data_IF_187343617522
#
_entry.id   IF_187343617522
#
_cell.length_a   1.000
_cell.length_b   1.000
_cell.length_c   1.000
_cell.angle_alpha   90.00
_cell.angle_beta   90.00
_cell.angle_gamma   90.00
#
_symmetry.space_group_name_H-M   'P 1'
#
loop_
_entity.id
_entity.type
_entity.pdbx_description
1 polymer ?
#
# COMPACT_ATOMS: atom_id res chain seq x y z
N UNK A 1 17.29 16.30 -46.33
CA UNK A 1 17.34 16.45 -44.97
C UNK A 1 17.35 15.48 -43.71
N UNK A 2 17.95 15.38 -42.46
CA UNK A 2 17.57 14.13 -41.62
C UNK A 2 15.83 14.35 -41.10
N UNK A 3 14.88 13.49 -40.90
CA UNK A 3 14.21 13.45 -40.03
C UNK A 3 14.02 13.82 -38.87
N UNK A 4 12.96 14.91 -38.66
CA UNK A 4 13.13 15.85 -37.11
C UNK A 4 12.67 15.30 -36.11
N UNK A 5 13.90 15.27 -35.12
CA UNK A 5 13.44 14.67 -33.93
C UNK A 5 11.94 14.27 -33.73
N UNK A 6 11.13 15.67 -33.74
CA UNK A 6 10.03 15.52 -33.15
C UNK A 6 8.85 14.37 -34.07
N UNK A 7 9.01 14.38 -35.25
CA UNK A 7 8.41 13.54 -36.23
C UNK A 7 8.74 12.07 -36.02
N UNK A 8 10.36 12.05 -35.84
CA UNK A 8 10.74 10.69 -35.08
C UNK A 8 9.91 9.77 -34.35
N UNK A 9 9.79 11.05 -33.15
CA UNK A 9 9.29 10.58 -31.68
C UNK A 9 7.96 9.94 -32.45
N UNK A 10 7.17 11.04 -33.25
CA UNK A 10 5.22 10.75 -33.22
C UNK A 10 5.83 9.42 -34.34
N UNK A 11 6.33 8.90 -34.90
CA UNK A 11 6.27 7.69 -36.18
C UNK A 11 6.50 6.79 -35.38
N UNK A 12 7.48 6.60 -34.14
CA UNK A 12 7.65 5.47 -33.24
C UNK A 12 6.53 5.39 -32.39
N UNK A 13 5.98 6.11 -31.98
CA UNK A 13 4.88 6.65 -31.13
C UNK A 13 3.24 5.97 -31.34
N UNK A 14 3.19 6.47 -33.31
CA UNK A 14 2.24 6.02 -33.89
C UNK A 14 2.33 4.57 -34.08
N UNK A 15 3.25 3.66 -34.15
CA UNK A 15 3.84 2.55 -34.67
C UNK A 15 4.28 1.38 -33.22
N UNK A 16 3.72 2.58 -32.22
CA UNK A 16 3.65 2.13 -30.62
C UNK A 16 4.97 1.31 -30.44
N UNK A 17 5.83 2.13 -30.75
CA UNK A 17 7.44 1.38 -30.92
C UNK A 17 7.94 -0.14 -31.16
N UNK A 18 7.13 -0.60 -32.08
CA UNK A 18 7.21 -1.22 -33.20
C UNK A 18 7.85 -1.48 -34.47
N UNK A 19 8.22 -2.53 -35.04
CA UNK A 19 8.75 -2.58 -36.04
C UNK A 19 7.67 -2.94 -37.03
N UNK A 20 7.66 -2.28 -38.24
CA UNK A 20 6.18 -2.03 -39.08
C UNK A 20 6.34 -3.20 -40.14
N UNK A 21 7.89 -4.18 -39.94
CA UNK A 21 8.08 -4.86 -40.97
C UNK A 21 8.08 -6.29 -40.49
N UNK A 22 8.60 -6.59 -39.34
CA UNK A 22 8.51 -7.83 -38.40
C UNK A 22 8.04 -8.22 -37.40
N UNK A 23 7.48 -6.77 -36.79
CA UNK A 23 6.34 -6.90 -35.63
C UNK A 23 7.81 -6.51 -33.99
N UNK A 24 8.87 -6.64 -34.31
CA UNK A 24 9.48 -6.38 -33.15
C UNK A 24 9.99 -5.30 -32.47
N UNK A 25 9.68 -5.39 -31.03
CA UNK A 25 9.46 -3.97 -30.35
C UNK A 25 11.10 -3.53 -29.33
N UNK A 26 11.07 -2.41 -29.22
CA UNK A 26 11.68 -1.66 -28.16
C UNK A 26 11.70 -2.65 -26.75
N UNK A 27 12.59 -2.51 -25.89
CA UNK A 27 14.03 -2.04 -26.40
C UNK A 27 14.80 -3.41 -26.38
N UNK A 28 14.26 -4.18 -26.95
CA UNK A 28 14.42 -5.45 -27.44
C UNK A 28 15.55 -5.64 -28.51
N UNK A 29 15.19 -4.58 -29.75
CA UNK A 29 15.29 -4.39 -30.48
C UNK A 29 15.99 -2.81 -30.68
N UNK A 30 17.01 -2.40 -31.40
CA UNK A 30 17.40 -0.85 -31.89
C UNK A 30 16.27 -0.63 -33.36
N UNK A 31 15.34 0.38 -32.45
CA UNK A 31 14.07 0.71 -33.63
C UNK A 31 14.65 2.49 -34.21
N UNK A 32 14.48 2.22 -35.34
CA UNK A 32 15.04 3.62 -36.52
C UNK A 32 13.57 3.93 -37.64
N UNK A 33 13.53 5.18 -37.62
CA UNK A 33 12.40 5.61 -38.48
C UNK A 33 12.88 5.54 -39.85
N UNK A 34 11.87 4.63 -40.68
CA UNK A 34 12.66 4.63 -42.01
C UNK A 34 11.89 4.73 -43.21
N UNK A 35 12.51 5.57 -44.72
CA UNK A 35 11.26 5.99 -46.01
C UNK A 35 10.63 4.54 -46.12
N UNK A 36 9.64 3.91 -46.31
CA UNK A 36 8.95 3.36 -46.87
C UNK A 36 9.42 3.07 -48.44
N UNK A 37 9.50 4.55 -49.15
CA UNK A 37 10.17 4.51 -50.29
C UNK A 37 11.24 5.48 -50.00
N UNK A 38 12.12 5.14 -50.56
CA UNK A 38 13.46 5.50 -50.51
C UNK A 38 13.77 6.52 -50.79
N UNK A 39 14.84 7.49 -50.50
CA UNK A 39 14.53 8.93 -50.77
C UNK A 39 15.44 8.76 -52.15
N UNK A 40 16.63 8.24 -52.52
CA UNK A 40 16.87 8.28 -53.83
C UNK A 40 15.79 7.71 -55.26
N UNK A 41 14.38 6.88 -54.66
CA UNK A 41 13.63 7.04 -55.20
C UNK A 41 12.15 8.05 -55.54
N UNK A 42 12.22 8.98 -54.68
CA UNK A 42 11.79 10.17 -54.55
C UNK A 42 10.93 9.85 -53.45
N UNK A 43 11.04 9.25 -52.63
CA UNK A 43 10.21 9.04 -50.89
C UNK A 43 10.39 10.40 -50.23
N UNK A 44 8.94 10.63 -50.13
CA UNK A 44 9.13 12.21 -48.90
C UNK A 44 9.07 11.81 -47.34
N UNK A 45 9.49 13.02 -47.15
CA UNK A 45 9.48 13.39 -45.55
C UNK A 45 8.46 12.89 -44.37
N UNK A 46 6.97 12.61 -45.69
CA UNK A 46 5.61 13.08 -45.16
C UNK A 46 5.33 11.56 -44.54
N UNK A 47 4.60 12.23 -43.49
CA UNK A 47 4.53 10.60 -42.16
C UNK A 47 4.20 9.38 -42.60
N UNK A 48 2.92 9.72 -43.74
CA UNK A 48 2.93 8.37 -44.64
C UNK A 48 3.39 7.42 -45.75
N UNK A 49 5.34 8.25 -46.00
CA UNK A 49 5.86 7.46 -46.31
C UNK A 49 6.90 7.50 -45.37
N UNK A 50 7.36 7.36 -43.85
CA UNK A 50 7.64 7.10 -42.78
C UNK A 50 6.89 5.57 -41.97
N UNK A 51 8.29 4.46 -41.66
CA UNK A 51 7.59 3.45 -40.66
C UNK A 51 8.60 3.24 -39.57
N UNK A 52 8.50 2.99 -38.57
CA UNK A 52 9.40 2.35 -37.40
C UNK A 52 10.11 1.34 -38.14
N UNK A 53 11.54 1.02 -38.07
CA UNK A 53 11.95 -0.55 -38.33
C UNK A 53 13.19 -1.07 -37.50
N UNK A 54 13.16 -1.88 -37.18
CA UNK A 54 14.63 -2.66 -36.61
C UNK A 54 16.04 -2.54 -37.92
N UNK A 55 16.94 -2.43 -36.56
CA UNK A 55 18.46 -2.82 -37.96
C UNK A 55 18.42 -3.36 -38.63
N UNK A 56 17.90 -4.58 -38.13
CA UNK A 56 17.52 -5.83 -39.34
C UNK A 56 16.68 -5.54 -40.50
N UNK A 57 15.74 -5.09 -40.19
CA UNK A 57 15.11 -4.82 -41.13
C UNK A 57 15.02 -3.84 -42.34
N UNK A 58 15.66 -2.92 -41.43
CA UNK A 58 16.14 -1.25 -42.05
C UNK A 58 17.49 -1.40 -42.69
N UNK A 59 18.25 -2.57 -42.64
CA UNK A 59 19.66 -2.60 -43.46
C UNK A 59 19.13 -4.03 -44.59
N UNK A 60 18.43 -5.11 -44.64
CA UNK A 60 17.83 -5.85 -45.25
C UNK A 60 17.09 -4.48 -46.52
N UNK A 61 16.63 -3.58 -46.43
CA UNK A 61 15.86 -2.93 -47.50
C UNK A 61 16.66 -2.32 -48.53
N UNK A 62 18.03 -1.98 -48.32
CA UNK A 62 18.63 -1.99 -49.65
C UNK A 62 19.02 -2.72 -50.75
N UNK A 63 18.08 -3.71 -50.68
CA UNK A 63 18.21 -4.59 -52.25
C UNK A 63 16.53 -4.86 -52.62
N UNK A 64 15.95 -4.24 -51.57
CA UNK A 64 14.31 -4.71 -52.30
C UNK A 64 12.90 -3.98 -52.16
N UNK A 65 12.51 -3.48 -53.34
CA UNK A 65 11.40 -2.65 -52.87
C UNK A 65 10.31 -3.28 -52.18
N UNK A 66 9.80 -3.11 -51.02
CA UNK A 66 8.62 -3.40 -50.31
C UNK A 66 7.28 -3.07 -51.20
N UNK A 67 6.92 -4.18 -51.17
CA UNK A 67 5.32 -4.57 -52.08
C UNK A 67 4.40 -3.11 -51.88
N UNK A 68 3.58 -2.77 -52.43
CA UNK A 68 2.84 -1.44 -52.81
C UNK A 68 1.27 -2.53 -52.17
N UNK A 69 1.07 -3.52 -51.62
CA UNK A 69 0.36 -4.29 -50.69
C UNK A 69 0.54 -3.93 -49.42
N UNK A 70 1.49 -3.86 -48.54
CA UNK A 70 1.67 -2.96 -47.00
C UNK A 70 1.08 -1.48 -46.91
N UNK A 71 0.97 -0.78 -48.19
CA UNK A 71 0.57 0.55 -47.82
C UNK A 71 -0.76 0.29 -47.82
N UNK A 72 -2.07 -0.58 -48.64
CA UNK A 72 -3.13 -0.27 -48.52
C UNK A 72 -3.45 -0.96 -47.55
N UNK A 73 -2.42 -1.86 -46.60
CA UNK A 73 -3.13 -2.21 -45.38
C UNK A 73 -2.84 -1.25 -44.30
N UNK A 74 -2.37 -0.56 -44.09
CA UNK A 74 -2.05 0.45 -43.27
C UNK A 74 -3.31 1.97 -43.26
N UNK A 75 -3.88 1.90 -44.42
CA UNK A 75 -5.50 2.73 -44.46
C UNK A 75 -6.64 2.04 -43.75
N UNK A 76 -6.77 0.43 -44.19
CA UNK A 76 -7.81 -0.03 -43.33
C UNK A 76 -7.44 -0.15 -41.98
N UNK A 77 -6.33 -0.65 -41.48
CA UNK A 77 -5.59 -0.41 -40.25
C UNK A 77 -5.97 0.63 -39.43
N UNK A 78 -5.69 2.07 -39.52
CA UNK A 78 -6.49 2.93 -39.04
C UNK A 78 -7.88 3.41 -39.19
N UNK A 79 -8.52 2.71 -40.13
CA UNK A 79 -10.05 2.63 -40.06
C UNK A 79 -10.91 1.99 -39.11
N UNK A 80 -9.95 0.58 -38.82
CA UNK A 80 -10.59 -0.01 -37.93
C UNK A 80 -9.88 0.46 -36.38
N UNK A 81 -8.82 1.06 -36.47
CA UNK A 81 -8.57 1.60 -35.35
C UNK A 81 -9.41 2.31 -35.14
N UNK A 82 -9.85 3.58 -35.59
CA UNK A 82 -10.69 4.76 -35.06
C UNK A 82 -12.14 3.80 -35.41
N UNK A 83 -12.66 2.67 -35.34
CA UNK A 83 -13.70 2.31 -35.35
C UNK A 83 -13.76 1.60 -33.85
N UNK A 84 -12.73 0.85 -33.30
CA UNK A 84 -12.24 0.59 -32.11
C UNK A 84 -12.03 1.77 -31.15
N UNK A 85 -11.38 2.52 -31.34
CA UNK A 85 -11.33 3.90 -30.22
C UNK A 85 -13.05 4.44 -29.69
N UNK A 86 -13.58 4.29 -31.18
CA UNK A 86 -15.36 5.18 -31.13
C UNK A 86 -16.29 4.22 -30.48
N UNK A 87 -15.75 2.51 -30.23
CA UNK A 87 -16.58 1.81 -29.76
C UNK A 87 -15.82 1.84 -27.85
N UNK A 88 -14.80 1.75 -28.06
CA UNK A 88 -14.49 1.88 -26.74
C UNK A 88 -14.75 3.19 -26.08
N UNK A 89 -14.87 4.58 -26.28
CA UNK A 89 -15.78 5.52 -25.71
C UNK A 89 -17.16 5.25 -25.82
N UNK A 90 -17.78 4.58 -26.26
CA UNK A 90 -19.28 4.20 -26.04
C UNK A 90 -19.31 3.24 -24.94
N UNK A 91 -18.25 1.97 -24.78
CA UNK A 91 -18.04 1.13 -23.93
C UNK A 91 -17.37 1.91 -22.38
N UNK A 92 -16.84 3.10 -22.49
CA UNK A 92 -16.51 3.87 -21.18
C UNK A 92 -17.75 4.42 -20.78
N UNK A 93 -18.32 4.81 -21.69
CA UNK A 93 -19.84 5.67 -21.73
C UNK A 93 -21.03 4.65 -20.81
N UNK A 94 -21.16 3.24 -21.42
CA UNK A 94 -21.94 2.36 -20.97
C UNK A 94 -21.51 2.17 -19.26
N UNK A 95 -19.77 2.11 -19.12
CA UNK A 95 -19.54 1.70 -17.86
C UNK A 95 -19.44 2.61 -16.46
N UNK A 96 -19.35 4.30 -17.42
CA UNK A 96 -19.51 5.35 -16.02
C UNK A 96 -20.99 5.60 -16.17
N UNK A 97 -22.03 5.05 -16.75
CA UNK A 97 -23.85 5.47 -16.95
C UNK A 97 -24.45 5.03 -15.41
N UNK A 98 -24.26 4.20 -14.68
CA UNK A 98 -24.43 4.08 -13.68
C UNK A 98 -24.15 4.66 -12.48
N UNK A 99 -22.74 5.31 -12.47
CA UNK A 99 -22.42 6.43 -11.84
C UNK A 99 -22.79 8.13 -12.22
N UNK A 100 -23.26 8.09 -13.47
CA UNK A 100 -23.85 9.68 -13.57
C UNK A 100 -25.44 9.67 -13.43
N UNK A 101 -25.70 8.33 -13.10
CA UNK A 101 -27.20 7.94 -12.85
C UNK A 101 -27.10 8.38 -11.37
N UNK A 102 -26.53 7.36 -10.80
CA UNK A 102 -26.74 7.78 -9.06
C UNK A 102 -26.36 9.46 -8.77
N UNK A 103 -25.38 9.74 -9.29
CA UNK A 103 -24.67 11.17 -8.82
C UNK A 103 -26.52 12.22 -9.68
N UNK A 104 -26.50 12.18 -10.15
CA UNK A 104 -27.80 12.76 -11.32
C UNK A 104 -29.07 12.76 -10.16
N UNK A 105 -29.27 11.21 -9.35
CA UNK A 105 -30.42 10.91 -8.39
C UNK A 105 -30.32 11.50 -6.94
N UNK A 106 -28.90 11.94 -6.77
CA UNK A 106 -28.90 13.13 -5.85
C UNK A 106 -28.73 14.19 -5.72
N UNK A 107 -28.20 14.50 -7.26
CA UNK A 107 -28.21 15.85 -7.48
C UNK A 107 -29.60 16.41 -7.50
N UNK A 108 -30.80 15.73 -7.88
CA UNK A 108 -32.05 15.90 -8.09
C UNK A 108 -32.65 16.47 -7.01
N UNK A 109 -32.15 15.47 -5.81
CA UNK A 109 -32.86 15.75 -4.45
C UNK A 109 -31.81 17.22 -3.65
N UNK A 110 -30.97 17.42 -4.06
CA UNK A 110 -30.43 18.72 -3.52
C UNK A 110 -30.83 19.63 -4.36
N UNK A 111 -30.60 19.60 -5.80
CA UNK A 111 -31.50 21.16 -6.35
C UNK A 111 -32.90 21.00 -5.70
N UNK A 112 -33.66 20.71 -5.41
CA UNK A 112 -35.00 21.37 -4.79
C UNK A 112 -34.71 21.93 -3.59
N UNK A 113 -33.88 22.23 -2.91
CA UNK A 113 -33.59 23.19 -1.99
C UNK A 113 -32.87 24.40 -2.28
N UNK A 114 -33.22 25.62 -1.39
CA UNK A 114 -32.90 26.90 -2.16
C UNK A 114 -32.49 27.72 -0.60
N UNK A 115 -31.70 28.81 -0.67
CA UNK A 115 -31.19 29.74 0.60
C UNK A 115 -31.20 31.23 0.26
N UNK A 116 -31.83 31.55 1.48
CA UNK A 116 -31.70 33.24 1.15
C UNK A 116 -33.55 33.62 1.24
N UNK A 117 -33.67 34.92 1.53
CA UNK A 117 -35.10 35.11 1.85
C UNK A 117 -35.90 35.13 0.50
N UNK A 118 -35.01 35.18 -0.45
CA UNK A 118 -36.45 34.92 -1.93
C UNK A 118 -35.89 33.53 -2.52
N UNK A 119 -35.48 32.43 -1.68
CA UNK A 119 -35.64 31.39 -1.99
C UNK A 119 -34.82 30.93 -3.25
N UNK A 120 -33.65 31.94 -4.47
CA UNK A 120 -33.81 31.85 -5.60
C UNK A 120 -32.17 31.03 -5.61
N UNK A 121 -31.61 31.41 -4.42
CA UNK A 121 -30.03 30.66 -4.38
C UNK A 121 -30.15 29.17 -4.14
N UNK A 122 -29.11 28.19 -4.39
CA UNK A 122 -29.07 26.94 -4.38
C UNK A 122 -28.51 26.80 -3.12
N UNK A 123 -28.43 25.81 -2.47
CA UNK A 123 -27.58 25.48 -1.22
C UNK A 123 -26.05 24.83 -1.85
N UNK A 124 -25.03 25.45 -1.24
CA UNK A 124 -23.72 25.32 -1.81
C UNK A 124 -23.54 23.62 -1.19
N UNK A 125 -22.28 23.17 -2.39
CA UNK A 125 -22.49 22.34 -2.29
C UNK A 125 -20.49 21.95 -2.94
N UNK A 126 -19.75 21.37 -1.80
CA UNK A 126 -18.35 21.25 -1.93
C UNK A 126 -17.66 20.55 -3.00
N UNK A 127 -16.65 21.44 -3.68
CA UNK A 127 -15.71 20.65 -5.01
C UNK A 127 -15.85 18.95 -4.82
N UNK A 128 -15.27 18.31 -3.71
CA UNK A 128 -15.36 17.05 -3.49
C UNK A 128 -16.76 16.07 -3.52
N UNK A 129 -17.88 16.35 -3.74
CA UNK A 129 -18.91 16.09 -3.30
C UNK A 129 -19.04 14.30 -4.19
N UNK A 130 -18.47 15.06 -5.76
CA UNK A 130 -18.96 13.80 -6.34
C UNK A 130 -18.11 12.14 -6.02
N UNK A 131 -16.91 12.48 -4.86
CA UNK A 131 -16.13 11.08 -4.61
C UNK A 131 -17.09 10.57 -3.33
N UNK A 132 -17.54 11.67 -2.73
CA UNK A 132 -18.06 11.04 -1.54
C UNK A 132 -19.84 10.32 -2.22
N UNK A 133 -20.43 11.45 -2.83
CA UNK A 133 -21.45 10.09 -3.31
C UNK A 133 -21.31 9.04 -4.05
N UNK A 134 -19.85 8.84 -4.52
CA UNK A 134 -19.51 7.49 -4.94
C UNK A 134 -19.44 6.28 -4.26
N UNK A 135 -18.40 7.09 -2.98
CA UNK A 135 -17.93 6.28 -1.78
C UNK A 135 -19.35 5.63 -1.22
N UNK A 136 -20.82 6.52 -1.09
CA UNK A 136 -22.03 5.73 -0.71
C UNK A 136 -22.76 4.99 -2.12
N UNK A 137 -22.55 4.99 -3.32
CA UNK A 137 -23.03 4.16 -4.18
C UNK A 137 -21.89 2.77 -3.87
N UNK A 138 -20.50 2.59 -3.54
CA UNK A 138 -19.91 1.74 -3.34
C UNK A 138 -20.82 0.84 -1.70
N UNK A 139 -20.33 1.65 -0.86
CA UNK A 139 -21.35 1.08 0.61
C UNK A 139 -22.31 0.57 0.35
N UNK A 140 -23.20 1.13 -0.41
CA UNK A 140 -24.41 0.39 -1.31
C UNK A 140 -25.70 0.91 -0.63
N UNK A 141 -25.69 2.71 -0.36
CA UNK A 141 -26.66 3.32 -0.54
C UNK A 141 -27.58 3.65 -1.63
N UNK A 142 -28.99 3.19 -1.68
CA UNK A 142 -29.85 3.02 -2.98
C UNK A 142 -30.20 3.94 -3.01
N UNK A 143 -30.32 4.60 -4.59
CA UNK A 143 -30.75 6.34 -4.74
C UNK A 143 -32.25 6.67 -4.74
N UNK A 144 -33.07 5.56 -4.47
CA UNK A 144 -34.24 6.03 -3.69
C UNK A 144 -34.20 6.55 -2.34
N UNK A 145 -32.90 6.58 -1.21
CA UNK A 145 -32.61 6.87 -0.23
C UNK A 145 -32.43 8.01 -0.07
N UNK A 146 -32.08 8.60 -0.73
CA UNK A 146 -31.36 10.46 -0.42
C UNK A 146 -31.98 11.11 -0.53
N UNK A 147 -33.56 11.08 -1.21
CA UNK A 147 -34.68 11.97 -0.30
C UNK A 147 -34.39 12.00 0.55
N UNK A 148 -35.13 11.03 1.37
CA UNK A 148 -34.46 11.00 3.03
C UNK A 148 -33.33 11.82 3.72
N UNK A 149 -32.19 11.40 2.99
CA UNK A 149 -31.23 12.26 4.00
C UNK A 149 -30.98 13.26 3.92
N UNK A 150 -31.26 13.75 2.75
CA UNK A 150 -31.20 15.20 2.12
C UNK A 150 -32.43 16.19 2.97
N UNK A 151 -33.83 15.62 2.95
CA UNK A 151 -34.87 15.83 3.75
C UNK A 151 -34.78 16.10 4.97
N UNK A 152 -34.17 15.10 5.67
CA UNK A 152 -33.41 15.17 6.83
C UNK A 152 -32.66 16.19 7.63
N UNK A 153 -31.65 16.41 6.15
CA UNK A 153 -30.57 17.56 6.70
C UNK A 153 -30.83 18.64 6.38
N UNK A 154 -31.85 18.93 5.29
CA UNK A 154 -32.37 20.56 4.98
C UNK A 154 -33.03 20.67 6.16
N UNK A 155 -34.11 20.10 6.77
CA UNK A 155 -34.94 20.48 7.96
C UNK A 155 -34.47 20.48 8.78
N UNK A 156 -32.93 20.40 9.25
CA UNK A 156 -32.19 20.96 10.41
C UNK A 156 -31.97 22.59 10.38
N UNK A 157 -32.72 23.70 10.88
CA UNK A 157 -32.38 24.77 11.07
C UNK A 157 -31.11 24.97 11.73
N UNK A 158 -30.45 23.95 12.61
CA UNK A 158 -29.45 24.94 13.38
C UNK A 158 -27.79 24.02 12.86
N UNK A 159 -28.02 23.71 11.46
CA UNK A 159 -26.92 23.31 10.50
C UNK A 159 -26.86 24.59 9.74
N UNK A 160 -25.70 25.16 9.01
CA UNK A 160 -25.23 26.19 8.31
C UNK A 160 -25.67 26.09 6.81
N UNK A 161 -26.04 26.17 5.90
CA UNK A 161 -26.29 25.99 4.67
C UNK A 161 -24.44 25.46 4.01
N UNK A 162 -23.37 26.15 4.31
CA UNK A 162 -21.99 25.68 4.39
C UNK A 162 -21.84 24.76 4.84
N UNK A 163 -22.75 23.60 5.73
CA UNK A 163 -22.10 22.98 6.32
C UNK A 163 -22.86 21.72 6.14
N UNK A 164 -24.02 21.80 5.21
CA UNK A 164 -25.51 21.20 5.00
C UNK A 164 -24.90 19.30 4.16
N UNK A 165 -24.13 20.23 3.48
CA UNK A 165 -23.35 18.60 2.42
C UNK A 165 -22.76 18.06 3.69
N UNK A 166 -22.12 18.20 4.53
CA UNK A 166 -20.86 17.59 5.38
C UNK A 166 -22.20 16.55 6.26
N UNK A 167 -23.36 17.28 6.89
CA UNK A 167 -24.27 17.07 7.75
C UNK A 167 -25.28 15.70 6.58
N UNK A 168 -25.24 16.20 5.61
CA UNK A 168 -25.81 14.71 4.53
C UNK A 168 -25.09 13.75 4.54
N UNK A 169 -23.49 13.81 4.36
CA UNK A 169 -23.10 12.52 4.68
C UNK A 169 -22.55 11.87 6.29
N UNK A 170 -22.87 12.83 6.76
CA UNK A 170 -23.13 11.92 8.50
C UNK A 170 -24.47 11.47 8.49
N UNK A 171 -25.52 11.49 8.10
CA UNK A 171 -26.39 11.11 7.70
C UNK A 171 -26.78 9.29 7.45
N UNK A 172 -25.96 9.76 5.79
CA UNK A 172 -25.95 8.71 5.08
C UNK A 172 -24.67 7.58 5.60
N UNK A 173 -23.78 7.93 6.09
CA UNK A 173 -22.87 6.97 6.96
C UNK A 173 -23.85 5.95 8.05
N UNK A 174 -24.86 7.19 8.83
CA UNK A 174 -25.64 6.29 10.00
C UNK A 174 -26.36 5.53 9.00
N UNK A 175 -26.88 5.66 7.86
CA UNK A 175 -28.15 4.65 7.25
C UNK A 175 -27.11 3.57 6.46
N UNK A 176 -26.12 3.79 6.18
CA UNK A 176 -24.92 2.38 5.51
C UNK A 176 -24.48 1.53 6.93
N UNK A 177 -24.27 2.54 8.27
CA UNK A 177 -24.14 1.41 9.23
C UNK A 177 -25.58 0.70 9.82
N UNK A 178 -26.77 0.91 9.40
CA UNK A 178 -27.88 0.24 9.55
C UNK A 178 -28.24 -0.53 9.02
N UNK A 179 -27.64 0.12 6.90
CA UNK A 179 -28.08 -1.27 5.88
C UNK A 179 -27.20 -2.31 6.66
N UNK A 180 -25.85 -2.16 6.61
CA UNK A 180 -24.85 -3.38 7.35
C UNK A 180 -24.86 -4.02 8.46
N UNK A 181 -25.57 -3.58 9.51
CA UNK A 181 -26.30 -3.93 10.59
C UNK A 181 -27.34 -5.13 10.25
N UNK A 182 -28.32 -4.95 9.65
CA UNK A 182 -29.27 -5.29 8.85
C UNK A 182 -29.24 -6.79 8.13
N UNK A 183 -28.06 -6.26 7.18
CA UNK A 183 -27.43 -7.25 6.46
C UNK A 183 -26.56 -8.12 7.39
N UNK A 184 -26.28 -7.79 8.42
CA UNK A 184 -25.60 -8.73 8.89
C UNK A 184 -26.80 -9.75 9.84
N UNK A 185 -27.59 -9.14 10.12
CA UNK A 185 -29.09 -9.96 10.91
C UNK A 185 -29.42 -11.00 9.88
N UNK A 186 -29.95 -10.66 8.61
CA UNK A 186 -29.88 -11.51 7.64
C UNK A 186 -29.44 -12.67 7.42
N UNK A 187 -27.35 -12.26 7.15
CA UNK A 187 -26.80 -13.67 7.29
C UNK A 187 -26.58 -14.20 8.17
N UNK A 188 -26.84 -13.66 9.78
CA UNK A 188 -27.19 -14.34 11.00
C UNK A 188 -28.14 -15.08 11.02
N UNK A 189 -28.97 -14.77 10.61
CA UNK A 189 -30.71 -15.44 10.52
C UNK A 189 -30.54 -16.64 9.26
N UNK A 190 -29.83 -16.84 8.73
CA UNK A 190 -29.64 -18.17 7.60
C UNK A 190 -28.07 -18.63 8.19
N UNK A 191 -28.06 -19.79 8.30
CA UNK A 191 -26.71 -20.22 7.68
C UNK A 191 -26.21 -20.12 6.83
N UNK A 192 -25.31 -19.36 6.83
CA UNK A 192 -24.30 -19.31 5.56
C UNK A 192 -23.86 -19.99 4.74
N UNK A 193 -23.88 -20.69 3.97
CA UNK A 193 -23.52 -21.32 2.99
C UNK A 193 -22.17 -20.57 2.62
N UNK A 194 -21.26 -21.44 3.45
CA UNK A 194 -19.65 -21.02 3.24
C UNK A 194 -19.48 -20.79 1.70
N UNK A 195 -19.11 -20.06 1.46
CA UNK A 195 -18.37 -19.21 0.27
C UNK A 195 -18.21 -20.66 -0.55
N UNK A 196 -18.74 -20.92 -1.59
CA UNK A 196 -18.23 -22.38 -2.30
C UNK A 196 -16.82 -21.43 -3.06
N UNK A 197 -15.28 -22.41 -2.72
CA UNK A 197 -14.71 -22.88 -3.44
C UNK A 197 -14.12 -21.73 -4.20
N UNK A 198 -15.30 -21.79 -5.58
CA UNK A 198 -15.10 -20.98 -6.80
C UNK A 198 -15.44 -19.43 -6.41
N UNK A 199 -16.74 -19.53 -6.16
CA UNK A 199 -16.70 -18.08 -5.42
C UNK A 199 -15.76 -17.13 -4.50
N UNK A 200 -15.45 -17.57 -3.77
CA UNK A 200 -13.71 -16.73 -3.37
C UNK A 200 -12.91 -16.96 -4.41
N UNK A 201 -12.39 -17.73 -5.55
CA UNK A 201 -11.26 -16.84 -6.31
C UNK A 201 -11.94 -15.99 -7.14
N UNK A 202 -13.47 -16.40 -7.82
CA UNK A 202 -13.75 -15.43 -8.65
C UNK A 202 -14.14 -13.66 -7.88
N UNK A 203 -13.97 -14.01 -6.68
CA UNK A 203 -14.03 -12.23 -5.86
C UNK A 203 -12.97 -12.13 -5.73
N UNK A 204 -11.86 -12.77 -5.41
CA UNK A 204 -10.68 -12.28 -5.76
C UNK A 204 -9.51 -11.95 -6.52
N UNK A 205 -9.99 -12.66 -7.66
CA UNK A 205 -10.25 -12.14 -9.45
C UNK A 205 -10.60 -10.84 -9.62
N UNK A 206 -11.47 -10.51 -9.49
CA UNK A 206 -13.03 -9.52 -9.62
C UNK A 206 -12.26 -8.36 -8.58
N UNK A 207 -11.50 -8.58 -7.07
CA UNK A 207 -10.53 -7.46 -6.78
C UNK A 207 -9.36 -7.08 -7.44
N UNK A 208 -8.88 -7.79 -7.77
CA UNK A 208 -7.13 -7.74 -8.37
C UNK A 208 -7.61 -7.04 -9.85
N UNK A 209 -8.54 -7.49 -10.28
CA UNK A 209 -8.84 -6.92 -11.94
C UNK A 209 -8.75 -5.46 -11.95
N UNK A 210 -10.32 -5.21 -10.79
CA UNK A 210 -10.87 -3.85 -10.81
C UNK A 210 -10.41 -2.88 -10.26
N UNK A 211 -9.09 -2.95 -9.41
CA UNK A 211 -8.25 -2.06 -8.25
C UNK A 211 -7.08 -1.99 -9.69
N UNK A 212 -6.18 -3.03 -9.62
CA UNK A 212 -5.17 -3.07 -10.63
C UNK A 212 -4.67 -1.98 -11.59
N UNK A 213 -3.75 -1.50 -11.52
CA UNK A 213 -3.59 -0.24 -12.78
C UNK A 213 -2.27 -0.45 -13.56
N UNK A 214 -3.27 -1.13 -14.65
CA UNK A 214 -2.84 -1.52 -15.97
C UNK A 214 -3.38 -2.63 -17.43
N UNK A 215 -2.98 -2.83 -17.84
CA UNK A 215 -3.15 -4.10 -18.33
C UNK A 215 -2.48 -5.39 -18.14
N UNK A 216 -3.68 -6.36 -17.73
CA UNK A 216 -3.70 -7.63 -17.19
C UNK A 216 -3.71 -9.07 -18.53
N UNK A 217 -2.22 -9.33 -18.61
CA UNK A 217 -2.72 -10.23 -19.57
C UNK A 217 -3.38 -11.46 -19.31
N UNK A 218 -3.36 -12.54 -20.08
CA UNK A 218 -4.07 -13.89 -19.66
C UNK A 218 -2.97 -14.76 -19.07
N UNK A 219 -2.06 -14.59 -18.79
CA UNK A 219 -0.74 -15.35 -18.14
C UNK A 219 -0.72 -14.87 -16.58
N UNK A 220 -0.42 -13.66 -16.37
CA UNK A 220 -0.84 -12.63 -15.10
C UNK A 220 -2.14 -13.32 -14.29
N UNK A 221 -3.59 -13.29 -14.81
CA UNK A 221 -4.59 -13.86 -14.61
C UNK A 221 -4.35 -15.15 -14.36
N UNK A 222 -4.20 -16.22 -15.02
CA UNK A 222 -3.79 -17.43 -14.76
C UNK A 222 -2.94 -17.98 -13.45
N UNK A 223 -2.01 -17.37 -13.51
CA UNK A 223 -0.75 -17.19 -12.40
C UNK A 223 -1.71 -16.74 -11.09
N UNK A 224 -2.12 -15.61 -11.04
CA UNK A 224 -2.74 -14.98 -9.88
C UNK A 224 -3.91 -16.25 -9.81
N UNK A 225 -4.89 -16.54 -10.15
CA UNK A 225 -6.03 -17.49 -10.10
C UNK A 225 -5.25 -19.31 -9.57
N UNK A 226 -4.08 -19.23 -9.98
CA UNK A 226 -3.88 -20.55 -9.19
C UNK A 226 -3.16 -19.96 -8.04
N UNK A 227 -2.30 -19.04 -7.47
CA UNK A 227 -1.99 -18.45 -6.14
C UNK A 227 -2.95 -18.41 -5.30
N UNK A 228 -4.17 -17.98 -6.01
CA UNK A 228 -5.53 -17.74 -4.85
C UNK A 228 -6.12 -19.33 -4.46
N UNK A 229 -6.31 -19.68 -5.39
CA UNK A 229 -6.69 -21.36 -5.47
C UNK A 229 -5.45 -22.31 -4.44
N UNK A 230 -3.87 -22.02 -4.43
CA UNK A 230 -3.52 -22.79 -2.76
C UNK A 230 -3.54 -21.90 -2.01
N UNK A 231 -3.29 -20.56 -1.81
CA UNK A 231 -3.78 -19.47 -0.81
C UNK A 231 -4.86 -19.54 -0.25
N UNK A 232 -6.16 -20.07 -0.41
CA UNK A 232 -7.14 -20.51 0.35
C UNK A 232 -7.49 -21.82 1.06
N UNK A 233 -6.34 -22.69 0.81
CA UNK A 233 -6.02 -23.80 1.36
C UNK A 233 -5.50 -23.77 2.54
N UNK A 234 -5.13 -22.42 2.72
CA UNK A 234 -4.03 -21.88 4.60
C UNK A 234 -4.57 -20.75 4.91
N UNK A 235 -5.53 -19.65 4.40
CA UNK A 235 -5.98 -18.74 4.58
C UNK A 235 -7.85 -18.45 4.66
N UNK A 236 -7.73 -17.82 5.58
CA UNK A 236 -9.34 -17.66 5.77
C UNK A 236 -9.92 -16.63 4.54
N UNK A 237 -11.28 -16.17 3.99
CA UNK A 237 -11.75 -15.63 2.95
C UNK A 237 -11.14 -14.00 3.09
N UNK A 238 -11.05 -13.35 4.44
CA UNK A 238 -10.58 -12.25 4.69
C UNK A 238 -9.18 -12.14 4.31
N UNK A 239 -8.33 -12.75 4.46
CA UNK A 239 -6.74 -12.66 4.55
C UNK A 239 -6.84 -13.20 2.59
N UNK A 240 -7.68 -14.11 1.89
CA UNK A 240 -7.60 -14.25 0.36
C UNK A 240 -8.05 -12.57 0.38
N UNK A 241 -9.34 -11.85 0.09
CA UNK A 241 -9.77 -10.79 -0.53
C UNK A 241 -8.38 -9.35 -0.17
N UNK A 242 -8.15 -9.58 0.89
CA UNK A 242 -7.13 -8.53 1.53
C UNK A 242 -5.50 -8.60 0.74
N UNK A 243 -5.48 -10.34 0.29
CA UNK A 243 -3.73 -10.49 -0.49
C UNK A 243 -4.24 -10.07 -2.24
N UNK A 244 -5.38 -9.88 -1.98
CA UNK A 244 -6.21 -9.79 -3.78
C UNK A 244 -6.01 -8.00 -3.93
N UNK A 245 -6.44 -7.56 -2.81
CA UNK A 245 -6.11 -5.88 -3.73
C UNK A 245 -4.90 -5.27 -2.79
N UNK A 246 -4.25 -5.99 -2.49
CA UNK A 246 -2.49 -5.73 -1.97
C UNK A 246 -2.36 -5.51 -3.07
N UNK A 247 -1.81 -7.09 -3.92
CA UNK A 247 -1.91 -7.46 -5.41
C UNK A 247 -1.85 -6.49 -6.42
N UNK A 248 -3.26 -5.74 -6.57
CA UNK A 248 -4.00 -4.89 -7.53
C UNK A 248 -2.70 -3.47 -7.59
N UNK A 249 -2.80 -3.20 -5.74
CA UNK A 249 -2.33 -1.75 -6.12
C UNK A 249 -0.74 -1.78 -6.60
N UNK A 250 -0.10 -3.04 -5.98
CA UNK A 250 1.36 -3.10 -6.36
C UNK A 250 1.47 -4.01 -8.07
N UNK A 251 0.62 -4.11 -8.51
CA UNK A 251 0.82 -4.68 -9.93
C UNK A 251 1.33 -6.89 -9.54
N UNK A 252 1.09 -6.88 -8.19
CA UNK A 252 2.01 -8.36 -7.98
C UNK A 252 0.69 -9.37 -8.60
N UNK A 253 0.99 -10.26 -9.17
CA UNK A 253 0.63 -11.46 -10.14
C UNK A 253 0.55 -12.86 -9.27
N UNK A 254 0.93 -12.98 -8.06
CA UNK A 254 0.81 -13.95 -6.96
C UNK A 254 0.44 -13.21 -5.91
N UNK A 255 -1.11 -13.70 -5.48
CA UNK A 255 -1.41 -13.53 -4.42
C UNK A 255 -0.55 -14.19 -2.87
N UNK A 256 -0.29 -15.41 -2.79
CA UNK A 256 0.86 -15.50 -1.99
C UNK A 256 1.63 -14.54 -1.60
N UNK A 257 2.67 -13.68 -2.87
CA UNK A 257 3.53 -12.80 -2.36
C UNK A 257 3.11 -11.40 -1.82
N UNK A 258 1.95 -11.44 -2.37
CA UNK A 258 1.10 -10.25 -1.96
C UNK A 258 0.90 -10.54 -0.69
N UNK A 259 0.32 -11.36 -0.30
CA UNK A 259 -0.08 -11.33 1.32
C UNK A 259 1.19 -11.02 1.97
N UNK A 260 2.46 -11.69 1.98
CA UNK A 260 3.53 -11.59 2.56
C UNK A 260 4.23 -10.46 2.57
N UNK A 261 4.02 -9.45 1.60
CA UNK A 261 4.34 -8.37 0.99
C UNK A 261 3.64 -7.12 2.13
N UNK A 262 2.16 -7.27 1.81
CA UNK A 262 1.11 -6.62 2.92
C UNK A 262 1.47 -7.10 4.65
N UNK A 263 1.58 -8.57 5.15
CA UNK A 263 2.04 -8.64 6.26
C UNK A 263 3.08 -7.89 7.19
N UNK A 264 4.08 -7.84 6.09
CA UNK A 264 5.63 -7.24 6.24
C UNK A 264 5.21 -5.61 6.47
N UNK A 265 4.31 -4.98 5.51
CA UNK A 265 4.05 -3.66 5.42
C UNK A 265 3.01 -3.35 6.84
N UNK A 266 1.76 -4.22 6.80
CA UNK A 266 1.06 -4.16 8.42
C UNK A 266 2.30 -3.82 9.31
N UNK A 267 2.97 -4.96 10.35
CA UNK A 267 3.48 -5.29 11.09
C UNK A 267 4.36 -3.99 11.24
N UNK A 268 5.22 -3.57 10.13
CA UNK A 268 5.71 -2.25 10.30
C UNK A 268 5.17 -0.86 10.83
N UNK A 269 3.47 -0.94 10.16
CA UNK A 269 2.95 -0.15 10.33
C UNK A 269 2.35 0.02 11.48
N UNK A 270 2.04 -1.34 12.02
CA UNK A 270 1.65 -1.13 13.42
C UNK A 270 2.84 -0.98 14.49
N UNK A 271 3.93 -1.09 13.84
CA UNK A 271 5.20 -0.30 14.88
C UNK A 271 5.26 1.22 14.49
N UNK A 272 4.94 1.94 13.57
CA UNK A 272 5.46 2.96 13.20
C UNK A 272 3.99 3.88 13.98
N UNK A 273 3.01 3.39 13.96
CA UNK A 273 1.61 4.15 14.24
C UNK A 273 1.92 4.43 15.69
N UNK A 274 2.16 3.11 16.70
CA UNK A 274 2.45 2.92 17.77
C UNK A 274 3.24 3.99 18.54
N UNK A 275 4.80 4.17 17.44
CA UNK A 275 5.23 5.03 17.92
C UNK A 275 5.17 6.09 18.07
N UNK A 276 4.60 6.73 16.65
CA UNK A 276 3.98 8.39 16.56
C UNK A 276 3.23 8.64 17.52
N UNK A 277 2.42 7.73 18.20
CA UNK A 277 1.47 7.60 19.06
C UNK A 277 2.26 8.16 20.58
N UNK A 278 3.18 7.97 20.91
CA UNK A 278 3.73 7.77 21.94
C UNK A 278 5.11 8.75 21.65
N UNK A 279 5.84 9.13 21.10
CA UNK A 279 6.81 9.76 20.90
C UNK A 279 5.99 11.17 20.45
N UNK A 280 5.05 11.59 19.64
CA UNK A 280 4.81 12.27 18.88
C UNK A 280 5.70 12.42 17.54
N UNK A 281 6.34 12.27 16.93
CA UNK A 281 7.36 12.01 16.08
C UNK A 281 7.64 10.76 15.44
N UNK A 282 7.77 11.23 14.49
CA UNK A 282 8.23 9.92 13.34
C UNK A 282 9.79 9.38 13.94
N UNK A 283 9.68 7.88 13.85
CA UNK A 283 10.94 7.29 14.27
C UNK A 283 12.12 7.26 13.15
N UNK A 284 13.61 7.13 13.55
CA UNK A 284 14.86 7.33 12.74
C UNK A 284 14.83 6.43 11.53
N UNK A 285 15.28 6.58 10.18
CA UNK A 285 15.35 5.98 8.73
C UNK A 285 16.41 4.37 9.90
N UNK A 286 17.18 4.44 10.53
CA UNK A 286 18.22 3.86 11.11
C UNK A 286 17.32 2.16 12.11
N UNK A 287 16.73 3.14 12.61
CA UNK A 287 15.57 2.46 13.78
C UNK A 287 14.44 1.39 12.44
N UNK A 288 14.40 2.43 12.08
CA UNK A 288 12.78 1.60 10.66
C UNK A 288 13.29 1.04 10.08
N UNK A 289 14.42 0.64 9.53
CA UNK A 289 15.24 -0.20 8.70
C UNK A 289 15.52 -1.24 9.92
N UNK A 290 16.48 -1.00 10.90
CA UNK A 290 16.11 -2.48 12.48
C UNK A 290 15.05 -3.22 12.18
N UNK A 291 13.92 -2.45 12.56
CA UNK A 291 12.92 -3.25 12.77
C UNK A 291 12.00 -3.89 11.72
N UNK A 292 12.21 -3.18 10.61
CA UNK A 292 11.91 -3.79 9.01
C UNK A 292 12.23 -5.58 8.95
N UNK A 293 13.78 -5.18 9.28
CA UNK A 293 14.71 -6.73 9.12
C UNK A 293 14.61 -7.74 9.99
N UNK A 294 13.68 -7.06 11.66
CA UNK A 294 13.39 -8.31 12.28
C UNK A 294 12.14 -8.64 12.27
N UNK A 295 11.11 -8.07 11.10
CA UNK A 295 9.60 -8.26 10.90
C UNK A 295 9.77 -9.09 9.87
N UNK A 296 10.66 -8.92 8.63
CA UNK A 296 10.82 -9.76 7.47
C UNK A 296 11.66 -11.25 8.12
N UNK A 297 12.26 -10.93 9.02
CA UNK A 297 12.96 -12.64 9.41
C UNK A 297 11.95 -13.35 10.51
N UNK A 298 11.04 -12.70 11.14
CA UNK A 298 10.30 -13.36 11.69
C UNK A 298 9.09 -14.12 10.80
N UNK A 299 8.67 -13.31 10.20
CA UNK A 299 7.88 -13.68 8.92
C UNK A 299 8.53 -14.68 8.14
N UNK A 300 9.51 -14.59 7.16
CA UNK A 300 10.42 -15.74 6.98
C UNK A 300 10.61 -17.07 7.12
N UNK A 301 10.35 -17.16 8.62
CA UNK A 301 10.40 -18.07 9.59
C UNK A 301 8.73 -18.68 10.01
N UNK A 302 7.65 -18.40 8.79
CA UNK A 302 6.24 -18.93 9.07
C UNK A 302 5.85 -18.86 10.59
N UNK A 303 6.25 -17.69 11.29
CA UNK A 303 5.78 -17.10 12.59
C UNK A 303 4.45 -16.04 12.21
N UNK A 304 3.28 -16.27 12.99
CA UNK A 304 2.02 -15.84 12.44
C UNK A 304 2.11 -14.58 12.61
N UNK A 305 1.39 -13.75 11.60
CA UNK A 305 1.63 -12.46 11.64
C UNK A 305 0.84 -11.96 12.96
N UNK A 306 0.03 -12.38 13.32
CA UNK A 306 -0.77 -11.84 14.41
C UNK A 306 0.13 -11.50 15.64
N UNK A 307 0.94 -12.58 15.74
CA UNK A 307 2.16 -12.32 16.96
C UNK A 307 3.35 -11.33 16.53
N UNK A 308 3.48 -11.43 15.05
CA UNK A 308 4.53 -10.65 14.64
C UNK A 308 4.12 -8.65 14.86
N UNK A 309 3.00 -8.55 14.44
CA UNK A 309 2.38 -7.48 14.81
C UNK A 309 2.11 -6.86 15.90
N UNK A 310 1.54 -7.59 17.35
CA UNK A 310 1.67 -7.38 18.34
C UNK A 310 2.82 -7.17 18.96
N UNK A 311 4.01 -7.91 18.63
CA UNK A 311 5.48 -7.51 19.01
C UNK A 311 5.72 -6.47 18.79
N UNK A 312 5.54 -5.92 17.21
CA UNK A 312 5.91 -4.77 16.39
C UNK A 312 4.62 -3.69 17.51
N UNK A 313 3.56 -3.46 17.23
CA UNK A 313 2.94 -2.47 18.35
C UNK A 313 3.35 -2.17 19.72
N UNK A 314 3.90 -3.32 20.76
CA UNK A 314 4.14 -2.98 21.72
C UNK A 314 5.74 -2.25 21.60
N UNK A 315 6.30 -2.76 20.65
CA UNK A 315 8.13 -2.36 20.68
C UNK A 315 7.61 -0.72 20.50
N UNK A 316 6.99 -0.36 18.88
CA UNK A 316 6.58 0.79 18.70
C UNK A 316 6.16 1.90 20.03
N UNK A 317 5.39 1.40 20.74
CA UNK A 317 4.51 1.93 22.31
C UNK A 317 5.52 2.42 22.94
N UNK A 318 6.83 1.60 23.28
CA UNK A 318 7.65 1.69 24.06
C UNK A 318 8.96 2.62 23.47
N UNK A 319 8.71 2.91 22.59
CA UNK A 319 9.99 3.95 21.46
C UNK A 319 11.25 2.96 21.42
N UNK A 320 10.81 1.84 20.84
CA UNK A 320 12.13 0.31 20.99
C UNK A 320 11.83 -0.05 19.78
N UNK A 321 13.25 -0.66 19.43
CA UNK A 321 13.54 -1.54 17.75
C UNK A 321 13.11 -3.02 18.61
N UNK A 322 12.70 -3.50 19.85
CA UNK A 322 13.35 -4.65 20.23
C UNK A 322 11.91 -5.50 20.04
N UNK A 323 11.91 -6.90 19.15
CA UNK A 323 10.86 -7.35 19.39
C UNK A 323 10.94 -8.49 20.66
N UNK A 324 9.91 -8.57 21.27
CA UNK A 324 9.77 -9.50 21.95
C UNK A 324 8.20 -10.05 22.75
N UNK A 325 7.40 -9.22 22.79
CA UNK A 325 5.98 -9.20 23.33
C UNK A 325 5.25 -10.04 22.44
N UNK A 326 5.32 -11.13 23.41
CA UNK A 326 4.57 -12.63 23.01
C UNK A 326 5.08 -13.52 21.70
N UNK A 327 6.21 -12.96 22.05
CA UNK A 327 7.27 -14.10 21.16
C UNK A 327 7.99 -15.21 22.14
N UNK A 328 8.29 -16.41 21.76
CA UNK A 328 9.16 -17.26 22.49
C UNK A 328 9.98 -17.36 22.44
N UNK A 329 10.71 -17.54 23.35
CA UNK A 329 12.53 -17.96 23.13
C UNK A 329 13.41 -18.34 22.22
N UNK A 330 12.91 -19.20 21.46
CA UNK A 330 12.87 -19.42 19.79
C UNK A 330 13.26 -18.29 19.09
N UNK A 331 11.75 -17.84 18.92
CA UNK A 331 11.68 -16.78 18.04
C UNK A 331 12.43 -15.62 18.11
N UNK A 332 12.57 -14.89 19.27
CA UNK A 332 13.15 -13.98 20.09
C UNK A 332 15.06 -14.05 19.43
N UNK A 333 15.02 -15.64 19.63
CA UNK A 333 16.47 -15.26 19.48
C UNK A 333 16.71 -15.53 18.14
N UNK A 334 15.94 -15.54 17.03
CA UNK A 334 15.80 -15.79 15.25
C UNK A 334 16.38 -13.91 15.53
N UNK A 335 16.21 -13.22 15.97
CA UNK A 335 15.88 -11.59 16.18
C UNK A 335 17.29 -11.01 16.84
N UNK A 336 18.09 -11.86 17.43
CA UNK A 336 18.60 -11.73 18.49
C UNK A 336 18.69 -10.34 19.58
N UNK A 337 16.94 -11.15 19.65
CA UNK A 337 16.69 -10.46 20.98
C UNK A 337 16.48 -11.39 22.10
N UNK A 338 17.06 -11.33 23.57
CA UNK A 338 16.07 -11.63 24.77
C UNK A 338 15.13 -11.15 25.29
N UNK A 339 14.35 -11.80 25.92
CA UNK A 339 12.89 -10.70 27.23
C UNK A 339 14.12 -10.44 28.19
N UNK A 340 14.66 -10.58 29.05
CA UNK A 340 15.11 -10.17 30.44
C UNK A 340 15.73 -8.86 29.41
N UNK A 341 16.92 -8.66 28.63
CA UNK A 341 17.45 -7.49 27.99
C UNK A 341 16.49 -6.65 27.59
N UNK A 342 15.54 -6.84 26.96
CA UNK A 342 14.43 -6.12 26.24
C UNK A 342 13.81 -5.09 27.19
N UNK A 343 13.09 -6.48 28.91
CA UNK A 343 12.42 -5.79 29.75
C UNK A 343 13.32 -4.57 30.72
N UNK A 344 14.73 -4.64 30.50
CA UNK A 344 15.22 -4.22 31.67
C UNK A 344 15.77 -3.06 30.84
N UNK A 345 16.47 -2.50 29.87
CA UNK A 345 16.03 -1.40 28.69
C UNK A 345 14.52 -0.82 28.85
N UNK A 346 13.42 -1.38 28.70
CA UNK A 346 12.59 -1.00 28.69
C UNK A 346 12.07 -0.30 30.21
N UNK A 347 12.63 -1.28 31.62
CA UNK A 347 12.31 -0.43 32.79
C UNK A 347 13.20 0.88 32.83
N UNK A 348 14.73 0.57 32.53
CA UNK A 348 15.59 1.65 32.30
C UNK A 348 15.00 3.33 31.87
N UNK A 349 14.38 2.95 30.91
CA UNK A 349 14.29 4.00 29.73
C UNK A 349 12.77 4.68 30.16
N UNK A 350 12.06 3.80 31.04
CA UNK A 350 10.04 4.44 31.45
C UNK A 350 10.98 5.08 33.20
N UNK A 351 12.09 4.60 33.95
CA UNK A 351 12.71 5.48 34.83
C UNK A 351 13.13 6.85 35.34
N UNK A 352 13.89 7.00 33.31
CA UNK A 352 14.74 8.10 33.23
C UNK A 352 13.95 8.90 32.89
N UNK A 353 12.33 8.71 31.71
CA UNK A 353 11.37 9.55 31.08
C UNK A 353 11.12 10.04 32.44
N UNK A 354 10.50 9.14 33.62
CA UNK A 354 9.84 9.90 34.57
C UNK A 354 10.42 10.93 35.48
N UNK A 355 11.73 10.16 35.40
CA UNK A 355 12.88 11.32 36.32
C UNK A 355 13.09 13.06 35.38
N UNK A 356 13.64 12.44 34.29
CA UNK A 356 13.84 13.68 33.59
C UNK A 356 12.89 14.31 32.70
N UNK A 357 11.83 13.82 32.41
CA UNK A 357 10.98 14.53 31.66
C UNK A 357 10.95 14.34 30.32
N UNK A 358 12.21 14.06 30.00
CA UNK A 358 12.16 13.10 28.65
C UNK A 358 12.75 12.00 27.77
N UNK A 359 12.45 11.21 27.03
CA UNK A 359 13.12 9.83 26.72
C UNK A 359 14.69 10.19 26.15
N UNK A 360 14.76 9.14 26.61
CA UNK A 360 16.85 8.59 26.65
C UNK A 360 16.87 8.74 25.10
N UNK A 361 17.77 9.73 24.89
CA UNK A 361 18.62 9.86 23.27
C UNK A 361 19.36 8.34 23.01
N UNK A 362 19.21 8.42 21.96
CA UNK A 362 19.81 6.77 20.85
C UNK A 362 21.06 6.49 21.95
N UNK A 363 22.27 7.84 22.02
CA UNK A 363 23.15 7.34 22.90
C UNK A 363 23.07 6.92 24.17
N UNK A 364 22.12 7.60 25.24
CA UNK A 364 22.10 7.10 26.16
C UNK A 364 21.77 5.27 26.50
N UNK A 365 20.85 5.38 25.41
CA UNK A 365 20.18 3.74 25.19
C UNK A 365 21.39 2.83 24.51
N UNK A 366 22.17 3.57 23.50
CA UNK A 366 23.22 2.34 23.32
C UNK A 366 24.83 2.29 24.20
N UNK A 367 24.66 3.39 24.84
CA UNK A 367 25.57 3.23 26.40
C UNK A 367 25.10 2.33 27.38
N UNK A 368 23.69 2.46 27.81
CA UNK A 368 23.11 1.48 28.56
C UNK A 368 23.01 0.20 28.31
N UNK A 369 23.01 0.00 27.09
CA UNK A 369 22.84 -1.37 25.95
C UNK A 369 24.30 -2.41 26.75
N UNK A 370 24.99 -1.31 25.85
CA UNK A 370 26.38 -2.06 26.17
C UNK A 370 27.15 -2.04 27.68
N UNK A 371 26.50 -1.34 28.49
CA UNK A 371 26.98 -1.64 29.78
C UNK A 371 26.01 -2.83 30.55
N UNK A 372 24.93 -2.98 30.05
CA UNK A 372 23.94 -4.43 30.04
C UNK A 372 24.47 -5.47 29.64
N UNK A 373 25.25 -5.68 28.32
CA UNK A 373 25.82 -6.77 27.82
C UNK A 373 27.39 -7.08 28.63
N UNK A 374 27.87 -5.95 28.89
CA UNK A 374 29.23 -5.92 29.89
C UNK A 374 28.93 -6.53 31.30
N UNK A 375 27.39 -6.18 31.92
CA UNK A 375 27.27 -6.74 33.59
C UNK A 375 26.70 -8.25 33.17
N UNK A 376 26.09 -8.77 31.78
CA UNK A 376 25.42 -10.13 31.59
C UNK A 376 26.78 -11.03 31.79
N UNK A 377 27.66 -10.55 31.20
CA UNK A 377 28.66 -11.56 31.46
C UNK A 377 29.44 -12.02 32.51
N UNK A 378 28.90 -11.16 33.67
CA UNK A 378 29.41 -11.98 35.04
C UNK A 378 28.09 -12.25 35.93
N UNK A 379 28.44 -13.19 36.68
CA UNK A 379 27.75 -14.18 37.69
C UNK A 379 26.46 -13.45 38.38
N UNK A 380 25.62 -12.38 37.61
CA UNK A 380 24.24 -11.73 38.26
C UNK A 380 23.32 -12.27 37.51
N UNK A 381 22.19 -12.15 39.15
CA UNK A 381 21.08 -12.74 38.74
C UNK A 381 20.18 -11.99 38.03
N UNK A 382 19.09 -12.11 37.43
CA UNK A 382 18.01 -11.41 35.91
C UNK A 382 17.48 -10.33 37.21
N UNK A 383 17.01 -11.02 38.62
CA UNK A 383 16.04 -10.28 39.25
C UNK A 383 16.69 -9.46 40.05
N UNK A 384 17.94 -8.38 39.71
CA UNK A 384 18.94 -7.75 40.38
C UNK A 384 18.71 -6.71 39.58
N UNK A 385 18.87 -7.22 37.73
CA UNK A 385 18.58 -6.19 37.21
C UNK A 385 17.88 -5.42 36.82
N UNK A 386 16.37 -5.42 37.31
CA UNK A 386 15.25 -4.78 37.77
C UNK A 386 15.47 -3.61 38.56
N UNK A 387 15.66 -3.59 39.48
CA UNK A 387 15.73 -2.70 40.75
C UNK A 387 17.28 -1.85 39.92
N UNK A 388 17.90 -2.41 39.79
CA UNK A 388 19.23 -1.62 39.25
C UNK A 388 18.99 -0.73 37.90
N UNK A 389 18.20 -1.47 37.25
CA UNK A 389 17.61 -0.73 35.72
C UNK A 389 16.70 0.60 36.36
N UNK A 390 15.97 0.34 37.15
CA UNK A 390 14.85 1.63 37.49
C UNK A 390 15.81 2.41 38.31
N UNK A 391 16.57 2.14 39.15
CA UNK A 391 17.50 2.93 39.69
C UNK A 391 18.22 4.03 38.79
N UNK A 392 19.06 3.05 38.02
CA UNK A 392 19.89 3.56 36.93
C UNK A 392 18.83 4.55 36.10
N UNK A 393 18.31 4.41 35.65
CA UNK A 393 16.80 5.27 35.49
C UNK A 393 16.74 6.63 36.42
N UNK A 394 15.88 6.22 37.14
CA UNK A 394 15.79 7.83 37.97
C UNK A 394 17.05 8.41 38.23
N UNK A 395 18.50 8.09 38.19
CA UNK A 395 19.80 9.10 38.25
C UNK A 395 19.81 9.70 36.53
N UNK A 396 19.22 8.98 35.35
CA UNK A 396 19.34 9.33 34.52
C UNK A 396 21.02 8.70 34.05
N UNK A 397 21.53 7.58 34.38
CA UNK A 397 22.64 7.00 34.74
C UNK A 397 22.44 5.85 33.33
N UNK A 398 23.28 5.69 32.61
CA UNK A 398 23.39 4.64 31.48
C UNK A 398 23.98 3.58 32.00
N UNK A 399 25.06 3.60 32.71
CA UNK A 399 25.86 2.84 33.74
C UNK A 399 24.92 2.42 34.65
N UNK A 400 24.58 1.16 34.34
CA UNK A 400 23.28 0.26 34.75
C UNK A 400 24.42 -0.70 36.14
N UNK A 401 25.87 -0.20 35.90
CA UNK A 401 26.76 -0.70 37.44
C UNK A 401 26.94 0.21 38.65
N UNK A 402 26.44 1.09 38.65
CA UNK A 402 26.29 2.32 39.68
C UNK A 402 24.66 2.02 40.54
N UNK A 403 23.75 1.35 39.84
CA UNK A 403 22.89 0.89 40.90
C UNK A 403 22.73 -0.45 41.12
N UNK A 404 23.94 -1.26 40.74
CA UNK A 404 23.74 -3.26 41.14
C UNK A 404 24.67 -2.80 42.73
N UNK A 405 22.99 -2.82 43.19
CA UNK A 405 23.70 -3.18 44.85
C UNK A 405 23.66 -4.64 44.96
N UNK A 406 24.66 -5.28 44.90
CA UNK A 406 25.28 -6.82 45.52
C UNK A 406 24.92 -7.62 44.87
N UNK A 407 25.80 -8.49 44.09
CA UNK A 407 26.89 -9.40 44.85
C UNK A 407 28.56 -9.37 44.60
N UNK A 408 29.16 -8.38 44.17
CA UNK A 408 30.30 -7.96 44.32
C UNK A 408 30.60 -6.78 44.86
N UNK A 409 31.22 -6.79 45.70
CA UNK A 409 31.83 -5.34 46.74
C UNK A 409 32.72 -4.39 45.80
N UNK A 410 32.19 -3.64 46.24
CA UNK A 410 33.00 -1.91 45.09
C UNK A 410 34.56 -2.33 45.26
N UNK A 411 35.07 -3.16 45.96
CA UNK A 411 36.37 -3.43 46.01
C UNK A 411 36.92 -4.50 44.74
N UNK A 412 35.56 -5.60 44.23
CA UNK A 412 35.64 -6.26 43.00
C UNK A 412 35.71 -6.13 41.86
N UNK A 413 34.58 -5.08 41.27
CA UNK A 413 34.81 -4.01 40.39
C UNK A 413 36.27 -3.06 40.11
N UNK A 414 36.56 -2.94 41.14
CA UNK A 414 37.77 -1.94 41.16
C UNK A 414 38.88 -2.85 40.94
N UNK A 415 39.11 -3.52 41.31
CA UNK A 415 40.32 -4.83 40.69
C UNK A 415 40.30 -5.61 39.27
N UNK A 416 39.01 -5.17 38.74
CA UNK A 416 39.61 -5.90 37.59
C UNK A 416 40.43 -4.80 36.54
N UNK A 417 41.73 -5.58 35.65
CA UNK A 417 42.77 -4.61 35.27
C UNK A 417 41.90 -3.84 33.90
N UNK A 418 42.24 -2.73 33.89
CA UNK A 418 42.03 -1.43 33.31
C UNK A 418 43.11 -2.06 32.14
N UNK A 419 42.86 -2.76 31.02
CA UNK A 419 43.84 -2.88 29.51
C UNK A 419 44.97 -4.28 29.90
N UNK A 420 45.08 -5.37 29.19
CA UNK A 420 45.97 -6.16 29.04
C UNK A 420 45.72 -7.30 28.57
N UNK A 421 46.09 -7.49 27.20
CA UNK A 421 46.18 -8.38 25.97
C UNK A 421 46.47 -9.81 26.70
N UNK A 422 45.27 -11.21 26.43
CA UNK A 422 45.88 -12.16 25.12
C UNK A 422 44.74 -12.71 24.64
#
# INVERSE_FOLDING_TARGET
MPVSKRLRYEILRRDNHTCRYCGASAPDVPLRVDHVTPVALGGTDEPTNLATSCEPCNSGKSSATVDSAVVAGVSDDALRWAAAMKQAAVNLQELEKPKDEYRDAFLAEWNRWHVGKDETEKVPLDDGWKQSIERFRVAGIPTWMWADIVDAAMANQKVKPDRTFRYVCGIAWNKVTALQAEARRIVGGAPAAEPTADSLIEAAVDVWTNEQFGEIDNEALDKFRASVQQLRKREDAHRVLYAAQHAAWFGEADATEALKAADREDALQQWTSAWLSAAGEYPDDKLTQGIQAQINTLLDADIYIGRVARAAAYAGSRRTGLLHFGLSEEEMGKVGVTEYVARVIETWAGAFEASSGRWPTHSERSTFLENLWRVGDGDIWIADLYPAATGAGAYQDPDLSTCLTRHLSVFEIAARPVGGEN
#
